data_IF_605939153153
#
_entry.id   IF_605939153153
#
_cell.length_a   1.000
_cell.length_b   1.000
_cell.length_c   1.000
_cell.angle_alpha   90.00
_cell.angle_beta   90.00
_cell.angle_gamma   90.00
#
_symmetry.space_group_name_H-M   'P 1'
#
loop_
_entity.id
_entity.type
_entity.pdbx_description
1 polymer ?
#
# COMPACT_ATOMS: atom_id res chain seq x y z
N UNK A 1 5.20 -1.56 -16.82
CA UNK A 1 6.53 -1.97 -16.51
C UNK A 1 7.51 -0.37 -15.94
N UNK A 2 7.44 0.24 -16.30
CA UNK A 2 7.71 1.97 -16.25
C UNK A 2 8.28 2.34 -14.88
N UNK A 3 8.15 1.71 -13.67
CA UNK A 3 8.73 1.83 -12.58
C UNK A 3 9.92 1.21 -11.88
N UNK A 4 10.03 0.11 -12.59
CA UNK A 4 10.99 -0.59 -12.45
C UNK A 4 10.87 -1.16 -10.83
N UNK A 5 10.12 -2.00 -10.55
CA UNK A 5 10.01 -3.26 -9.23
C UNK A 5 10.21 -4.24 -9.81
N UNK A 6 9.49 -4.79 -11.01
CA UNK A 6 9.79 -5.98 -11.26
C UNK A 6 10.35 -6.05 -12.79
N UNK A 7 11.11 -7.10 -13.31
CA UNK A 7 11.27 -7.62 -14.75
C UNK A 7 10.73 -8.99 -14.82
N UNK A 8 11.06 -8.93 -15.86
CA UNK A 8 10.35 -10.35 -16.80
C UNK A 8 11.65 -11.19 -16.91
N UNK A 9 12.20 -12.33 -16.62
CA UNK A 9 13.53 -13.47 -16.73
C UNK A 9 12.64 -14.56 -16.47
N UNK A 10 12.61 -15.47 -18.08
CA UNK A 10 12.38 -16.10 -18.53
C UNK A 10 10.60 -16.58 -18.27
N UNK A 11 9.75 -15.74 -18.71
CA UNK A 11 8.35 -15.46 -18.56
C UNK A 11 7.81 -16.03 -16.97
N UNK A 12 8.95 -15.67 -15.80
CA UNK A 12 8.42 -15.48 -14.68
C UNK A 12 8.49 -14.06 -14.24
N UNK A 13 8.43 -13.34 -13.14
CA UNK A 13 8.69 -12.27 -12.78
C UNK A 13 9.53 -12.18 -11.28
N UNK A 14 10.58 -11.21 -11.56
CA UNK A 14 11.51 -11.26 -10.58
C UNK A 14 11.80 -9.88 -10.34
N UNK A 15 11.54 -10.14 -8.72
CA UNK A 15 11.46 -8.75 -7.84
C UNK A 15 12.64 -7.74 -7.51
N UNK A 16 12.85 -6.86 -8.37
CA UNK A 16 14.30 -6.11 -8.13
C UNK A 16 14.49 -5.43 -7.13
N UNK A 17 15.60 -4.90 -6.72
CA UNK A 17 15.83 -3.86 -5.46
C UNK A 17 14.82 -2.92 -4.82
N UNK A 18 14.55 -1.96 -5.82
CA UNK A 18 13.68 -1.09 -5.60
C UNK A 18 12.30 -1.91 -5.46
N UNK A 19 11.96 -2.69 -6.08
CA UNK A 19 10.20 -3.17 -5.57
C UNK A 19 10.63 -3.87 -4.93
N UNK A 20 11.25 -4.46 -3.56
CA UNK A 20 11.58 -5.04 -2.83
C UNK A 20 11.34 -4.46 -1.35
N UNK A 21 12.52 -3.29 -1.57
CA UNK A 21 12.52 -2.60 -0.99
C UNK A 21 11.06 -1.16 -0.78
N UNK A 22 10.52 -0.92 -1.65
CA UNK A 22 9.45 -0.37 -1.65
C UNK A 22 8.06 -1.33 -0.95
N UNK A 23 8.05 -2.79 -1.24
CA UNK A 23 7.29 -3.14 -0.94
C UNK A 23 7.36 -3.76 0.82
N UNK A 24 8.48 -3.81 1.30
CA UNK A 24 9.23 -3.81 2.83
C UNK A 24 8.79 -2.36 3.30
N UNK A 25 8.46 -1.42 2.54
CA UNK A 25 8.41 -0.27 3.42
C UNK A 25 6.53 0.21 3.57
N UNK A 26 5.90 -0.54 2.26
CA UNK A 26 4.62 -0.52 2.71
C UNK A 26 4.14 -1.39 3.40
N UNK A 27 4.76 -3.15 3.77
CA UNK A 27 4.15 -3.42 4.46
C UNK A 27 4.35 -3.21 6.11
N UNK A 28 5.96 -2.79 5.94
CA UNK A 28 6.03 -1.88 7.72
C UNK A 28 4.95 -0.92 7.84
N UNK A 29 4.78 0.15 6.90
CA UNK A 29 3.75 1.67 7.73
C UNK A 29 3.07 1.54 7.44
N UNK A 30 2.39 1.09 6.02
CA UNK A 30 0.92 1.21 5.45
C UNK A 30 0.43 -0.62 4.82
N UNK A 31 0.81 -1.47 5.99
CA UNK A 31 0.00 -2.90 6.38
C UNK A 31 -1.25 -2.80 5.68
N UNK A 32 -2.14 -1.98 6.65
CA UNK A 32 -3.52 -1.92 6.26
C UNK A 32 -3.92 -2.02 4.71
N UNK A 33 -3.28 -0.62 4.03
CA UNK A 33 -3.51 -0.73 2.93
C UNK A 33 -3.14 -1.81 1.70
N UNK A 34 -2.01 -2.90 1.74
CA UNK A 34 -1.38 -3.63 1.23
C UNK A 34 -1.57 -4.76 1.31
N UNK A 35 -2.33 -5.56 2.66
CA UNK A 35 -2.84 -6.30 2.60
C UNK A 35 -3.90 -6.52 1.98
N UNK A 36 -5.06 -8.03 1.64
CA UNK A 36 -5.87 -8.38 0.83
C UNK A 36 -7.16 -7.89 1.05
N UNK A 37 -6.97 -8.35 2.59
CA UNK A 37 -8.86 -8.07 3.06
C UNK A 37 -8.97 -6.13 2.82
N UNK A 38 -8.09 -5.47 2.73
CA UNK A 38 -8.24 -4.22 2.83
C UNK A 38 -8.82 -3.45 1.05
N UNK A 39 -8.11 -4.74 0.16
CA UNK A 39 -8.25 -4.33 -1.06
C UNK A 39 -9.75 -5.19 -1.47
N UNK A 40 -9.79 -6.29 -1.07
CA UNK A 40 -11.09 -7.02 -1.30
C UNK A 40 -12.26 -6.30 -0.61
N UNK A 41 -12.09 -5.68 0.25
CA UNK A 41 -13.02 -4.70 1.15
C UNK A 41 -13.34 -3.29 0.48
N UNK A 42 -12.69 -2.90 -0.55
CA UNK A 42 -12.58 -1.86 -1.17
C UNK A 42 -13.68 -1.76 -2.50
N UNK A 43 -12.80 -2.75 -3.57
CA UNK A 43 -13.71 -3.49 -4.41
C UNK A 43 -15.39 -3.52 -4.35
N UNK A 44 -15.30 -4.14 -2.97
CA UNK A 44 -17.12 -4.39 -2.57
C UNK A 44 -17.61 -3.31 -2.84
N UNK A 45 -16.98 -2.15 -1.89
CA UNK A 45 -17.80 -0.75 -2.00
C UNK A 45 -17.54 -0.33 -3.13
N UNK A 46 -16.74 -0.24 -4.81
CA UNK A 46 -16.89 0.19 -5.68
C UNK A 46 -17.73 -0.20 -5.97
N UNK A 47 -18.39 -1.90 -5.69
CA UNK A 47 -19.54 -2.50 -6.84
C UNK A 47 -20.97 -1.98 -5.97
N UNK A 48 -20.83 -1.34 -4.81
CA UNK A 48 -21.82 -0.96 -3.66
C UNK A 48 -22.43 0.19 -4.57
N UNK A 49 -21.33 1.25 -4.62
CA UNK A 49 -21.38 2.70 -5.74
C UNK A 49 -21.83 2.39 -7.19
N UNK A 50 -21.17 1.33 -8.01
CA UNK A 50 -22.21 0.87 -9.09
C UNK A 50 -23.09 0.83 -8.95
N UNK A 51 -23.83 -0.27 -8.06
CA UNK A 51 -25.39 -0.40 -7.98
C UNK A 51 -25.76 0.96 -7.23
N UNK A 52 -25.47 2.19 -6.93
CA UNK A 52 -26.24 3.40 -6.26
C UNK A 52 -26.36 3.05 -4.90
N UNK A 53 -25.64 1.86 -4.40
CA UNK A 53 -26.18 1.35 -2.62
C UNK A 53 -25.54 2.60 -1.51
N UNK A 54 -24.10 3.08 -1.96
CA UNK A 54 -23.07 3.36 -1.58
C UNK A 54 -22.84 5.30 -2.15
N UNK A 55 -22.83 6.27 -1.72
CA UNK A 55 -22.81 7.24 -2.14
C UNK A 55 -20.78 7.52 -2.13
N UNK A 56 -20.23 7.51 -3.58
CA UNK A 56 -18.94 7.40 -3.69
C UNK A 56 -17.98 8.70 -2.83
N UNK A 57 -18.51 9.67 -2.72
CA UNK A 57 -17.97 11.20 -1.79
C UNK A 57 -18.12 10.56 -0.31
N UNK A 58 -18.30 9.68 0.48
CA UNK A 58 -18.58 9.34 1.34
C UNK A 58 -17.67 8.45 1.51
N UNK A 59 -17.57 7.39 0.65
CA UNK A 59 -16.01 6.73 0.74
C UNK A 59 -15.07 7.27 0.56
N UNK A 60 -14.92 7.99 -0.14
CA UNK A 60 -13.70 8.60 -0.24
C UNK A 60 -13.12 9.63 0.74
N UNK A 61 -14.26 10.23 1.36
CA UNK A 61 -14.07 10.53 2.96
C UNK A 61 -13.32 10.05 3.95
N UNK A 62 -14.20 9.24 3.81
CA UNK A 62 -13.87 8.25 5.08
C UNK A 62 -12.17 7.61 4.43
N UNK A 63 -11.56 6.99 3.65
CA UNK A 63 -10.30 6.53 3.28
C UNK A 63 -9.64 7.62 3.25
N UNK A 64 -9.89 8.75 2.63
CA UNK A 64 -8.81 10.26 2.87
C UNK A 64 -8.57 10.01 4.54
N UNK A 65 -9.73 10.31 5.30
CA UNK A 65 -9.75 10.73 7.04
C UNK A 65 -8.46 9.79 7.47
N UNK A 66 -8.97 8.42 7.09
CA UNK A 66 -7.60 7.59 7.52
C UNK A 66 -6.26 7.26 6.99
N UNK A 67 -6.30 7.42 5.54
CA UNK A 67 -4.93 7.30 4.96
C UNK A 67 -3.65 8.61 5.32
N UNK A 68 -4.58 9.96 5.31
CA UNK A 68 -4.22 11.14 5.88
C UNK A 68 -3.39 11.30 6.41
N UNK A 69 -3.97 10.57 7.90
CA UNK A 69 -3.49 10.17 9.18
C UNK A 69 -2.67 9.12 9.21
N UNK A 70 -2.63 7.91 8.35
CA UNK A 70 -1.37 6.97 8.54
C UNK A 70 -0.29 8.03 7.65
N UNK A 71 -0.40 8.78 7.20
CA UNK A 71 0.97 9.54 6.24
C UNK A 71 1.23 10.29 7.25
N UNK A 72 0.76 10.85 7.94
CA UNK A 72 0.65 11.91 8.87
C UNK A 72 2.40 11.29 10.03
N UNK A 73 1.71 10.25 10.72
CA UNK A 73 1.86 9.68 11.11
C UNK A 73 3.29 8.93 11.06
N UNK A 74 3.62 8.83 9.72
CA UNK A 74 5.29 8.19 9.28
C UNK A 74 6.05 9.64 8.50
N UNK A 75 5.34 10.61 8.53
CA UNK A 75 6.24 11.79 8.73
C UNK A 75 6.85 12.54 9.37
N UNK A 76 6.54 11.88 11.09
CA UNK A 76 7.01 12.05 12.02
C UNK A 76 8.26 11.23 12.09
N UNK A 77 8.38 10.11 11.87
CA UNK A 77 9.39 9.27 11.75
C UNK A 77 10.53 9.61 11.00
N UNK A 78 11.69 8.96 12.03
CA UNK A 78 12.96 9.59 11.36
C UNK A 78 13.79 8.56 10.08
N UNK A 79 14.47 9.08 9.28
CA UNK A 79 14.65 8.15 8.60
C UNK A 79 15.33 7.06 8.95
N UNK A 80 16.39 6.98 9.98
CA UNK A 80 16.81 5.86 10.89
C UNK A 80 15.93 4.72 10.91
N UNK A 81 14.81 5.63 11.59
CA UNK A 81 13.66 4.52 12.13
C UNK A 81 13.05 3.41 10.99
N UNK A 82 13.01 3.98 10.34
CA UNK A 82 12.26 3.49 8.60
C UNK A 82 13.52 2.92 8.24
N UNK A 83 14.59 2.86 8.10
CA UNK A 83 16.09 2.04 7.89
C UNK A 83 16.03 0.94 8.79
N UNK A 84 16.33 0.94 9.69
CA UNK A 84 15.84 0.03 11.06
C UNK A 84 14.77 -1.55 10.79
N UNK A 85 13.45 -0.98 10.79
CA UNK A 85 12.54 -1.30 10.41
C UNK A 85 12.28 -2.10 8.73
N UNK A 86 13.35 -1.64 7.91
CA UNK A 86 13.33 -2.27 7.08
C UNK A 86 14.54 -3.46 6.44
N UNK A 87 15.60 -3.11 7.69
CA UNK A 87 16.81 -4.30 7.16
C UNK A 87 15.59 -5.79 8.52
N UNK A 88 15.24 -5.03 9.30
CA UNK A 88 14.44 -6.07 9.96
C UNK A 88 13.58 -7.40 9.47
N UNK A 89 12.91 -6.85 7.91
CA UNK A 89 12.19 -7.19 7.09
C UNK A 89 12.96 -8.12 6.21
N UNK A 90 13.67 -7.11 5.59
CA UNK A 90 14.47 -8.26 4.48
C UNK A 90 15.96 -8.73 4.71
N UNK A 91 15.73 -8.98 6.57
CA UNK A 91 16.35 -10.11 6.94
C UNK A 91 16.62 -11.31 6.75
#
# INVERSE_FOLDING_TARGET
EDRDYVTIDKRRLVPQAKGRLLSAFLESFFKRYVEYDFTASLEEKLDEISDGKLAWKDVLRDFWKDFSGAVADIKELRVTDVLDALNEELA
#
